data_IF_660254410258
#
_entry.id   IF_660254410258
#
_cell.length_a   1.000
_cell.length_b   1.000
_cell.length_c   1.000
_cell.angle_alpha   90.00
_cell.angle_beta   90.00
_cell.angle_gamma   90.00
#
_symmetry.space_group_name_H-M   'P 1'
#
loop_
_entity.id
_entity.type
_entity.pdbx_description
1 polymer ?
#
# COMPACT_ATOMS: atom_id res chain seq x y z
N UNK A 1 2.55 -0.90 16.28
CA UNK A 1 2.43 -2.25 15.74
C UNK A 1 2.18 -1.92 13.83
N UNK A 2 2.93 -2.00 12.91
CA UNK A 2 2.64 -1.69 12.01
C UNK A 2 0.99 -2.49 11.05
N UNK A 3 0.76 -1.42 10.61
CA UNK A 3 -0.64 -2.24 9.90
C UNK A 3 -0.26 -2.62 8.29
N UNK A 4 -0.76 -3.29 7.49
CA UNK A 4 -0.61 -3.50 6.04
C UNK A 4 -1.73 -3.12 5.44
N UNK A 5 -1.66 -2.59 4.37
CA UNK A 5 -3.07 -2.31 3.43
C UNK A 5 -2.41 -2.70 1.98
N UNK A 6 -3.50 -3.40 0.76
CA UNK A 6 -2.70 -3.73 -0.19
C UNK A 6 -4.01 -3.04 -0.96
N UNK A 7 -3.27 -2.38 -1.65
CA UNK A 7 -4.03 -1.45 -3.03
C UNK A 7 -4.17 -2.26 -3.90
N UNK A 8 -5.15 -2.68 -4.65
CA UNK A 8 -5.23 -3.93 -5.74
C UNK A 8 -6.09 -2.30 -6.97
N UNK A 9 -5.04 -2.21 -7.59
CA UNK A 9 -5.68 -2.29 -9.02
C UNK A 9 -6.15 -2.61 -10.41
N UNK A 10 -7.72 -2.66 -10.64
CA UNK A 10 -7.94 -3.37 -11.75
C UNK A 10 -8.38 -2.06 -12.63
N UNK A 11 -8.12 -3.29 -14.42
CA UNK A 11 -8.64 -2.03 -15.52
C UNK A 11 -8.81 -3.56 -16.14
N UNK A 12 -10.29 -2.79 -16.03
CA UNK A 12 -11.69 -3.02 -17.19
C UNK A 12 -11.96 -2.46 -18.43
N UNK A 13 -11.62 -2.63 -19.54
CA UNK A 13 -11.84 -2.19 -21.05
C UNK A 13 -11.61 -0.40 -21.02
N UNK A 14 -11.79 0.70 -19.93
CA UNK A 14 -12.05 1.90 -20.10
C UNK A 14 -12.06 2.42 -18.23
N UNK A 15 -12.00 1.49 -17.70
CA UNK A 15 -11.90 2.13 -15.91
C UNK A 15 -10.74 1.74 -15.49
N UNK A 16 -10.45 3.18 -14.91
CA UNK A 16 -9.03 2.95 -14.06
C UNK A 16 -9.35 3.01 -12.44
N UNK A 17 -9.50 1.85 -12.28
CA UNK A 17 -9.66 1.69 -10.82
C UNK A 17 -9.20 1.79 -9.47
N UNK A 18 -9.12 1.52 -8.55
CA UNK A 18 -8.12 0.51 -7.54
C UNK A 18 -9.26 0.69 -6.16
N UNK A 19 -9.11 -0.73 -5.50
CA UNK A 19 -9.46 -0.67 -4.10
C UNK A 19 -8.44 -0.85 -3.05
N UNK A 20 -8.62 -0.34 -1.63
CA UNK A 20 -7.69 -0.40 -0.80
C UNK A 20 -8.28 -1.47 0.36
N UNK A 21 -7.92 -2.37 0.71
CA UNK A 21 -7.81 -3.40 1.44
C UNK A 21 -7.17 -3.07 2.89
N UNK A 22 -7.82 -3.30 4.33
CA UNK A 22 -6.71 -3.67 5.12
C UNK A 22 -6.54 -4.64 5.04
N UNK A 23 -5.33 -5.21 5.66
CA UNK A 23 -4.82 -6.57 5.39
C UNK A 23 -4.76 -7.25 7.61
N UNK A 24 -4.79 -8.21 7.66
CA UNK A 24 -4.76 -8.65 8.91
C UNK A 24 -3.18 -9.48 9.17
N UNK A 25 -2.63 -9.65 8.18
CA UNK A 25 -1.23 -9.78 8.25
C UNK A 25 -0.28 -8.62 9.01
N UNK A 26 0.24 -10.11 9.89
CA UNK A 26 1.66 -8.95 10.88
C UNK A 26 2.79 -8.85 10.37
N UNK A 27 3.29 -9.72 9.33
CA UNK A 27 4.04 -9.60 8.62
C UNK A 27 4.52 -9.00 7.17
N UNK A 28 5.43 -9.02 6.12
CA UNK A 28 5.58 -8.71 4.91
C UNK A 28 5.26 -9.18 4.03
N UNK A 29 5.84 -10.62 4.31
CA UNK A 29 5.54 -11.83 3.51
C UNK A 29 4.09 -12.17 3.88
N UNK A 30 3.38 -12.55 4.68
CA UNK A 30 1.53 -12.42 5.44
C UNK A 30 0.74 -11.24 4.24
N UNK A 31 1.41 -10.42 4.80
CA UNK A 31 0.66 -9.55 3.64
C UNK A 31 0.68 -9.60 2.24
N UNK A 32 1.81 -9.66 2.00
CA UNK A 32 2.32 -10.23 0.55
C UNK A 32 1.24 -11.05 -0.16
N UNK A 33 1.46 -12.46 0.67
CA UNK A 33 0.75 -13.22 0.28
C UNK A 33 -0.82 -12.86 0.43
N UNK A 34 -1.58 -12.29 1.15
CA UNK A 34 -3.17 -11.89 1.53
C UNK A 34 -3.00 -11.20 0.30
N UNK A 35 -2.51 -10.19 -0.42
CA UNK A 35 -2.90 -9.51 -1.07
C UNK A 35 -2.62 -10.14 -2.95
N UNK A 36 -1.66 -10.89 -2.67
CA UNK A 36 -1.66 -11.93 -4.32
C UNK A 36 -2.79 -12.49 -4.03
N UNK A 37 -3.48 -12.89 -3.17
CA UNK A 37 -4.62 -13.43 -3.19
C UNK A 37 -6.04 -13.11 -3.40
N UNK A 38 -6.01 -11.24 -2.94
CA UNK A 38 -6.69 -11.18 -3.11
C UNK A 38 -7.19 -10.65 -4.74
N UNK A 39 -5.95 -9.68 -5.11
CA UNK A 39 -5.57 -9.86 -6.60
C UNK A 39 -6.23 -11.00 -7.51
N UNK A 40 -5.89 -12.44 -6.95
CA UNK A 40 -5.98 -13.62 -7.90
C UNK A 40 -7.66 -13.71 -8.05
N UNK A 41 -8.40 -13.27 -6.63
CA UNK A 41 -9.81 -13.66 -6.81
C UNK A 41 -10.59 -12.94 -6.89
N UNK A 42 -9.86 -11.68 -7.67
CA UNK A 42 -10.40 -10.30 -8.89
C UNK A 42 -10.01 -10.70 -10.43
N UNK A 43 -9.28 -11.43 -10.23
CA UNK A 43 -8.88 -11.50 -11.80
C UNK A 43 -9.82 -11.96 -12.29
N UNK A 44 -10.86 -11.66 -13.41
CA UNK A 44 -11.52 -12.10 -14.32
C UNK A 44 -11.12 -12.12 -15.97
N UNK A 45 -12.11 -12.85 -16.50
CA UNK A 45 -10.67 -12.73 -18.01
C UNK A 45 -10.82 -11.46 -18.73
N UNK A 46 -11.54 -10.61 -18.46
CA UNK A 46 -11.54 -8.87 -19.22
C UNK A 46 -11.08 -8.00 -18.00
N UNK A 47 -10.75 -8.49 -16.82
CA UNK A 47 -10.45 -7.61 -15.82
C UNK A 47 -9.00 -7.80 -15.45
N UNK A 48 -7.56 -7.20 -15.55
CA UNK A 48 -6.29 -7.47 -15.21
C UNK A 48 -5.83 -6.93 -14.00
N UNK A 49 -5.44 -7.34 -13.32
CA UNK A 49 -5.38 -6.75 -11.63
C UNK A 49 -3.54 -6.48 -11.43
N UNK A 50 -3.34 -5.69 -10.74
CA UNK A 50 -2.01 -5.74 -10.43
C UNK A 50 -2.72 -4.95 -8.91
N UNK A 51 -1.56 -5.50 -7.97
CA UNK A 51 -1.38 -4.97 -6.46
C UNK A 51 -0.22 -4.59 -5.64
N UNK A 52 -0.23 -3.41 -5.20
CA UNK A 52 0.62 -2.96 -3.97
C UNK A 52 0.83 -3.19 -2.56
N UNK A 53 1.52 -3.40 -1.75
CA UNK A 53 1.02 -3.63 -0.53
C UNK A 53 1.87 -2.40 0.17
N UNK A 54 1.34 -1.79 1.13
CA UNK A 54 1.69 -0.92 1.73
C UNK A 54 1.66 -1.16 3.56
N UNK A 55 3.08 -0.93 3.98
CA UNK A 55 3.40 -0.94 5.43
C UNK A 55 2.95 0.15 5.70
N UNK A 56 2.19 0.76 6.76
CA UNK A 56 1.71 1.61 7.44
C UNK A 56 2.29 1.31 9.02
N UNK A 57 3.48 2.03 9.22
CA UNK A 57 4.04 2.10 10.60
C UNK A 57 3.21 3.12 11.42
N UNK A 58 3.34 3.31 12.42
CA UNK A 58 2.35 4.16 13.53
C UNK A 58 3.69 5.60 13.97
N UNK A 59 4.91 5.08 13.14
CA UNK A 59 5.44 6.62 13.27
C UNK A 59 5.84 7.46 11.69
N UNK A 60 5.58 8.56 11.56
CA UNK A 60 6.54 9.77 10.38
C UNK A 60 7.62 9.05 9.71
N UNK A 61 7.43 8.69 8.55
CA UNK A 61 8.94 8.86 7.80
C UNK A 61 8.47 9.37 7.19
N UNK A 62 9.66 10.02 6.85
CA UNK A 62 10.24 11.45 6.00
C UNK A 62 10.91 10.87 5.12
N UNK A 63 10.60 10.23 3.50
CA UNK A 63 11.42 9.83 2.45
C UNK A 63 12.95 10.43 2.00
N UNK A 64 13.11 11.64 2.77
CA UNK A 64 14.17 12.50 2.76
C UNK A 64 14.50 12.22 4.41
N UNK A 65 16.34 12.97 4.36
CA UNK A 65 16.67 13.25 5.60
C UNK A 65 15.99 14.74 5.75
N UNK A 66 15.58 15.20 6.96
CA UNK A 66 15.43 16.44 7.46
C UNK A 66 16.34 17.46 6.85
N UNK A 67 16.07 18.75 6.34
CA UNK A 67 16.88 19.52 6.47
C UNK A 67 17.49 20.00 7.75
N UNK A 68 18.52 21.08 7.44
CA UNK A 68 18.89 21.79 9.30
C UNK A 68 17.86 22.28 9.66
N UNK A 69 17.41 23.23 9.16
CA UNK A 69 15.84 23.91 9.24
C UNK A 69 14.89 23.17 9.97
N UNK A 70 15.00 21.84 9.65
CA UNK A 70 13.37 21.44 9.86
C UNK A 70 13.80 20.49 11.47
N UNK A 71 15.21 20.15 11.10
CA UNK A 71 16.04 19.65 12.08
C UNK A 71 15.95 20.48 13.67
N UNK A 72 16.07 21.78 13.09
CA UNK A 72 15.84 22.78 14.48
C UNK A 72 15.11 23.20 14.74
N UNK A 73 13.85 23.00 13.96
CA UNK A 73 12.56 24.12 14.05
C UNK A 73 11.51 23.45 14.13
N UNK A 74 11.67 21.75 14.57
CA UNK A 74 11.04 20.56 14.35
C UNK A 74 9.86 20.61 13.62
N UNK A 75 9.93 21.37 12.58
CA UNK A 75 8.75 22.03 11.59
C UNK A 75 8.71 21.11 9.99
N UNK A 76 8.16 20.05 9.62
CA UNK A 76 8.45 19.15 8.78
C UNK A 76 7.32 20.88 7.37
N UNK A 77 8.58 20.81 6.11
CA UNK A 77 7.91 21.59 5.31
C UNK A 77 7.94 21.22 3.72
#
# INVERSE_FOLDING_TARGET
MSRFIAVVHGWHVESKGFDVHDLTASTAQAADDEACLIAARRDAAFDRTAYVVVEVDNREHLPRRLTWRERLTGRIK
#
